data_IF_428847638180
#
_entry.id   IF_428847638180
#
_cell.length_a   1.000
_cell.length_b   1.000
_cell.length_c   1.000
_cell.angle_alpha   90.00
_cell.angle_beta   90.00
_cell.angle_gamma   90.00
#
_symmetry.space_group_name_H-M   'P 1'
#
loop_
_entity.id
_entity.type
_entity.pdbx_description
1 polymer ?
#
# COMPACT_ATOMS: atom_id res chain seq x y z
N UNK A 1 -7.71 38.45 29.11
CA UNK A 1 -8.45 36.65 29.33
C UNK A 1 -8.03 36.29 28.14
N UNK A 2 -7.02 35.09 28.02
CA UNK A 2 -7.42 34.13 27.34
C UNK A 2 -8.25 33.09 27.89
N UNK A 3 -8.53 32.71 26.99
CA UNK A 3 -9.86 31.12 26.80
C UNK A 3 -8.84 30.47 26.66
N UNK A 4 -8.60 29.74 27.71
CA UNK A 4 -7.88 28.13 27.14
C UNK A 4 -8.83 27.26 26.86
N UNK A 5 -8.95 27.08 25.01
CA UNK A 5 -9.91 25.71 24.92
C UNK A 5 -9.01 24.97 25.34
N UNK A 6 -9.15 23.60 26.19
CA UNK A 6 -8.73 22.28 25.97
C UNK A 6 -9.21 21.45 24.83
N UNK A 7 -8.92 21.69 24.15
CA UNK A 7 -9.38 20.73 22.78
C UNK A 7 -8.44 19.81 23.20
N UNK A 8 -9.76 18.78 24.06
CA UNK A 8 -10.03 17.32 24.02
C UNK A 8 -9.14 17.05 22.23
N UNK A 9 -8.00 16.66 22.27
CA UNK A 9 -7.54 15.89 21.14
C UNK A 9 -8.79 14.37 21.21
N UNK A 10 -9.93 14.63 20.32
CA UNK A 10 -10.37 13.27 20.37
C UNK A 10 -9.41 12.55 18.99
N UNK A 11 -9.13 11.31 19.38
CA UNK A 11 -7.96 10.22 19.43
C UNK A 11 -8.78 10.66 17.26
N UNK A 12 -8.57 11.28 16.42
CA UNK A 12 -8.89 11.40 15.17
C UNK A 12 -9.16 10.10 14.26
N UNK A 13 -10.13 9.21 14.31
CA UNK A 13 -10.19 7.62 13.88
C UNK A 13 -9.87 8.40 12.89
N UNK A 14 -9.04 7.25 12.72
CA UNK A 14 -7.71 7.21 11.13
C UNK A 14 -8.83 6.59 10.34
N UNK A 15 -8.51 7.05 9.22
CA UNK A 15 -9.23 6.87 8.19
C UNK A 15 -9.16 5.19 7.58
N UNK A 16 -8.31 4.35 8.12
CA UNK A 16 -8.30 3.41 8.17
C UNK A 16 -8.34 2.44 9.50
N UNK A 17 -8.59 0.84 10.07
CA UNK A 17 -8.90 -0.12 10.96
C UNK A 17 -7.05 -0.06 11.02
N UNK A 18 -5.86 -0.27 11.66
CA UNK A 18 -5.06 -0.52 11.64
C UNK A 18 -4.76 -2.07 12.37
N UNK A 19 -5.96 -2.71 12.79
CA UNK A 19 -6.31 -4.42 13.34
C UNK A 19 -6.29 -4.93 11.99
N UNK A 20 -6.79 -4.09 10.55
CA UNK A 20 -7.04 -4.72 9.24
C UNK A 20 -5.61 -4.65 8.26
N UNK A 21 -5.27 -3.38 8.50
CA UNK A 21 -4.19 -2.76 7.53
C UNK A 21 -3.09 -1.50 8.01
N UNK A 22 -1.88 -1.81 8.43
CA UNK A 22 -0.84 -1.32 8.53
C UNK A 22 0.14 -1.01 7.93
N UNK A 23 -0.02 0.32 7.72
CA UNK A 23 1.23 1.54 7.03
C UNK A 23 2.53 1.84 7.26
N UNK A 24 2.99 0.88 8.20
CA UNK A 24 4.68 1.45 8.81
C UNK A 24 5.07 0.40 8.20
N UNK A 25 6.71 0.55 8.23
CA UNK A 25 7.60 -0.50 8.15
C UNK A 25 7.53 -1.41 8.42
N UNK A 26 7.16 -2.90 7.96
CA UNK A 26 7.44 -4.06 8.03
C UNK A 26 8.80 -4.37 8.16
N UNK A 27 9.49 -5.27 9.32
CA UNK A 27 10.18 -6.07 9.09
C UNK A 27 11.25 -5.05 8.64
N UNK A 28 11.69 -3.73 8.84
CA UNK A 28 12.88 -3.12 8.48
C UNK A 28 12.48 -2.84 6.99
N UNK A 29 11.53 -3.35 6.23
CA UNK A 29 11.52 -2.97 4.77
C UNK A 29 10.52 -1.42 5.10
N UNK A 30 10.92 -0.28 4.42
CA UNK A 30 10.81 1.08 4.93
C UNK A 30 9.54 1.31 3.88
N UNK A 31 9.83 1.07 2.66
CA UNK A 31 7.99 1.05 2.03
C UNK A 31 7.21 -0.04 1.72
N UNK A 32 6.51 -0.48 3.23
CA UNK A 32 6.00 -1.52 2.96
C UNK A 32 4.32 -1.29 3.35
N UNK A 33 3.31 -2.25 3.45
CA UNK A 33 2.41 -2.46 3.68
C UNK A 33 1.66 -3.72 4.52
N UNK A 34 0.88 -3.69 5.29
CA UNK A 34 0.38 -5.26 5.80
C UNK A 34 -1.00 -4.97 5.93
N UNK A 35 -1.74 -5.97 5.41
CA UNK A 35 -2.79 -6.60 5.32
C UNK A 35 -3.53 -7.72 6.01
N UNK A 36 -3.97 -7.57 6.73
CA UNK A 36 -5.22 -8.75 7.70
C UNK A 36 -5.81 -9.53 6.82
N UNK A 37 -5.66 -10.96 6.27
CA UNK A 37 -7.36 -11.11 6.03
C UNK A 37 -7.77 -12.78 6.75
N UNK A 38 -8.34 -12.57 6.89
CA UNK A 38 -9.28 -13.48 7.81
C UNK A 38 -8.82 -13.09 9.50
N UNK A 39 -8.66 -14.29 10.22
CA UNK A 39 -9.14 -13.68 11.84
C UNK A 39 -7.15 -13.74 11.94
N UNK A 40 -6.11 -14.31 11.50
CA UNK A 40 -4.99 -14.76 11.57
C UNK A 40 -3.77 -14.37 10.56
N UNK A 41 -4.53 -14.54 9.84
CA UNK A 41 -3.04 -14.25 8.33
C UNK A 41 -3.12 -13.11 7.93
N UNK A 42 -1.66 -12.62 7.97
CA UNK A 42 -1.23 -11.55 7.42
C UNK A 42 -0.45 -11.32 6.15
N UNK A 43 -0.24 -10.46 5.36
CA UNK A 43 0.14 -10.27 4.17
C UNK A 43 1.09 -8.94 4.73
N UNK A 44 2.35 -9.45 4.02
CA UNK A 44 3.44 -8.23 4.12
C UNK A 44 3.56 -7.68 2.74
N UNK A 45 3.60 -6.63 2.12
CA UNK A 45 3.57 -6.25 0.79
C UNK A 45 5.16 -5.14 0.45
N UNK A 46 5.85 -5.50 -0.32
CA UNK A 46 6.89 -4.39 -1.12
C UNK A 46 6.35 -3.62 -1.96
N UNK A 47 6.14 -2.24 -1.40
CA UNK A 47 5.32 -1.20 -2.36
C UNK A 47 6.10 -0.95 -3.33
N UNK A 48 7.64 -0.83 -3.20
CA UNK A 48 8.68 -0.77 -4.04
C UNK A 48 8.62 -1.61 -5.18
N UNK A 49 8.58 -2.91 -4.82
CA UNK A 49 8.47 -4.22 -5.92
C UNK A 49 7.28 -4.57 -6.55
N UNK A 50 6.20 -4.51 -5.95
CA UNK A 50 4.73 -4.46 -6.01
C UNK A 50 4.66 -5.79 -5.84
N UNK A 51 5.39 -6.75 -4.87
CA UNK A 51 5.01 -7.70 -4.70
C UNK A 51 4.99 -7.79 -3.57
N UNK A 52 4.24 -9.19 -3.11
CA UNK A 52 3.73 -9.87 -1.74
C UNK A 52 5.30 -10.45 -1.44
N UNK A 53 5.95 -9.85 -0.34
CA UNK A 53 7.08 -10.18 0.55
C UNK A 53 7.12 -11.33 1.62
N UNK A 54 6.17 -11.43 2.13
CA UNK A 54 6.01 -12.29 3.22
C UNK A 54 4.16 -12.04 3.37
N UNK A 55 3.91 -13.27 4.30
CA UNK A 55 2.72 -13.97 4.64
C UNK A 55 2.86 -14.82 6.01
N UNK A 56 2.50 -14.54 6.84
CA UNK A 56 2.72 -15.33 8.59
C UNK A 56 0.63 -15.28 9.21
N UNK A 57 0.92 -16.45 9.96
CA UNK A 57 -0.14 -16.86 10.63
C UNK A 57 0.22 -16.01 11.98
N UNK A 58 -0.56 -15.53 12.70
CA UNK A 58 -0.86 -15.13 14.19
C UNK A 58 -0.83 -15.85 14.98
N UNK A 59 -0.08 -15.92 15.93
CA UNK A 59 -0.81 -16.83 17.11
C UNK A 59 -2.12 -16.48 17.37
N UNK A 60 -2.45 -17.76 17.59
CA UNK A 60 -3.36 -17.88 18.97
C UNK A 60 -3.85 -16.93 19.86
N UNK A 61 -4.81 -15.92 19.79
CA UNK A 61 -5.17 -14.88 20.75
C UNK A 61 -4.03 -14.03 21.19
N UNK A 62 -3.04 -13.47 20.21
CA UNK A 62 -2.09 -12.75 20.17
C UNK A 62 -1.75 -11.85 19.13
N UNK A 63 -1.40 -10.49 18.84
CA UNK A 63 -0.95 -9.96 18.05
C UNK A 63 -0.21 -9.96 16.99
N UNK A 64 -0.40 -10.04 15.93
CA UNK A 64 0.56 -10.79 15.04
C UNK A 64 1.76 -9.66 14.37
N UNK A 65 1.42 -8.45 15.21
CA UNK A 65 2.56 -7.12 14.76
C UNK A 65 2.63 -7.07 15.91
N UNK A 66 3.87 -6.35 16.41
CA UNK A 66 4.87 -6.07 17.80
C UNK A 66 5.38 -4.46 17.19
N UNK A 67 4.75 -3.25 17.43
CA UNK A 67 5.95 -2.01 17.41
C UNK A 67 6.54 -1.82 17.87
N UNK A 68 7.37 -0.99 17.15
CA UNK A 68 8.77 -0.60 17.78
C UNK A 68 9.19 0.73 17.26
N UNK A 69 8.41 1.72 17.75
CA UNK A 69 8.78 3.13 17.09
C UNK A 69 7.42 2.86 15.49
N UNK A 70 8.38 3.42 14.81
CA UNK A 70 7.67 3.10 13.51
C UNK A 70 8.04 2.09 12.76
N UNK A 71 8.61 1.04 12.89
CA UNK A 71 9.04 -0.42 12.89
C UNK A 71 7.85 -1.12 13.31
N UNK A 72 7.19 -1.89 12.49
CA UNK A 72 6.31 -2.59 13.14
C UNK A 72 7.39 -4.09 12.77
N UNK A 73 7.10 -5.41 14.22
CA UNK A 73 7.91 -6.61 13.51
C UNK A 73 6.71 -8.08 13.30
N UNK A 74 6.73 -8.30 12.59
CA UNK A 74 6.10 -9.35 12.40
C UNK A 74 5.80 -10.86 13.19
N UNK A 75 4.95 -11.46 13.93
CA UNK A 75 5.05 -11.78 15.09
C UNK A 75 4.02 -13.09 14.57
N UNK A 76 4.59 -14.50 14.40
CA UNK A 76 3.72 -15.57 14.14
C UNK A 76 4.94 -16.40 13.24
N UNK A 77 3.80 -17.43 12.83
CA UNK A 77 4.66 -18.44 11.76
C UNK A 77 4.28 -18.07 10.21
N UNK A 78 5.68 -18.01 9.91
CA UNK A 78 5.87 -17.30 8.53
C UNK A 78 5.59 -18.53 7.59
N UNK A 79 4.69 -18.36 6.76
CA UNK A 79 3.99 -18.86 5.85
C UNK A 79 4.82 -19.00 4.43
N UNK A 80 5.42 -17.72 4.29
CA UNK A 80 6.10 -17.04 2.59
C UNK A 80 6.78 -16.16 3.25
N UNK A 81 7.82 -16.04 2.60
CA UNK A 81 8.78 -15.01 2.64
C UNK A 81 9.91 -14.97 1.24
N UNK A 82 10.17 -14.01 0.81
CA UNK A 82 10.57 -13.77 -0.77
C UNK A 82 11.57 -12.49 0.09
N UNK A 83 12.77 -12.97 0.06
CA UNK A 83 14.34 -12.03 0.27
C UNK A 83 15.23 -12.36 -1.42
N UNK A 84 14.36 -12.20 -2.35
CA UNK A 84 15.20 -11.70 -3.51
C UNK A 84 14.94 -10.18 -3.51
N UNK A 85 15.53 -10.22 -4.89
CA UNK A 85 15.20 -8.46 -5.37
C UNK A 85 14.85 -8.48 -6.67
N UNK A 86 14.34 -10.06 -7.29
CA UNK A 86 13.43 -10.50 -8.41
C UNK A 86 12.36 -9.39 -8.73
N UNK A 87 12.37 -8.62 -9.48
CA UNK A 87 11.04 -7.57 -10.50
C UNK A 87 10.36 -8.57 -11.66
N UNK A 88 9.41 -7.50 -12.14
CA UNK A 88 8.85 -7.93 -12.80
C UNK A 88 8.80 -7.53 -14.14
N UNK A 89 9.02 -8.61 -14.68
CA UNK A 89 9.60 -8.34 -16.58
C UNK A 89 8.53 -9.03 -17.48
N UNK A 90 8.43 -7.69 -18.96
CA UNK A 90 8.17 -7.79 -19.44
C UNK A 90 8.54 -8.78 -20.88
N UNK A 91 7.88 -9.58 -21.29
CA UNK A 91 8.13 -10.35 -22.12
C UNK A 91 7.66 -10.12 -23.73
N UNK A 92 8.32 -9.72 -24.62
CA UNK A 92 7.97 -9.72 -26.08
C UNK A 92 8.38 -10.34 -26.75
N UNK A 93 7.50 -11.45 -27.93
CA UNK A 93 8.47 -12.44 -28.36
C UNK A 93 9.71 -13.11 -27.54
N UNK A 94 10.59 -13.53 -28.15
CA UNK A 94 12.15 -13.37 -27.56
C UNK A 94 12.44 -12.48 -26.63
N UNK A 95 12.18 -11.14 -26.26
CA UNK A 95 12.96 -10.06 -25.43
C UNK A 95 12.06 -10.67 -24.44
N UNK A 96 12.77 -10.34 -23.53
CA UNK A 96 12.41 -9.75 -22.19
C UNK A 96 13.11 -8.77 -20.95
N UNK A 97 12.33 -7.84 -20.80
CA UNK A 97 12.86 -7.06 -20.00
C UNK A 97 12.12 -6.43 -18.80
N UNK A 98 13.31 -5.78 -17.83
CA UNK A 98 12.57 -5.44 -16.47
C UNK A 98 11.93 -4.72 -16.52
N UNK A 99 10.87 -3.99 -15.63
CA UNK A 99 9.64 -3.09 -15.57
C UNK A 99 10.32 -2.26 -14.40
N UNK A 100 10.02 -0.88 -14.68
CA UNK A 100 9.93 -0.28 -13.34
C UNK A 100 8.50 -0.16 -12.83
N UNK A 101 8.94 -0.30 -11.49
CA UNK A 101 7.64 -0.02 -10.18
C UNK A 101 7.09 1.20 -9.99
N UNK A 102 5.49 1.24 -9.91
CA UNK A 102 4.98 2.34 -8.85
C UNK A 102 3.98 2.06 -8.34
N UNK A 103 4.08 2.42 -6.74
CA UNK A 103 2.70 2.44 -6.27
C UNK A 103 2.04 3.28 -6.51
N UNK A 104 0.51 3.02 -6.73
CA UNK A 104 -0.27 4.11 -6.99
C UNK A 104 -1.81 4.06 -5.78
N UNK A 105 -0.79 3.45 -4.87
CA UNK A 105 -1.58 3.41 -2.87
C UNK A 105 -2.59 2.27 -3.03
N UNK A 106 -3.54 2.43 -1.70
CA UNK A 106 -4.09 1.16 -1.51
C UNK A 106 -5.27 1.34 -0.99
N UNK A 107 -7.17 1.40 -1.40
CA UNK A 107 -8.00 1.65 -0.91
C UNK A 107 -9.05 0.21 -0.01
N UNK A 108 -9.87 0.63 1.01
CA UNK A 108 -10.39 -0.61 1.40
C UNK A 108 -11.89 0.03 1.25
N UNK A 109 -12.02 -1.31 0.17
CA UNK A 109 -13.92 -1.79 0.04
C UNK A 109 -14.34 -2.19 0.70
N UNK A 110 -15.85 -2.72 0.57
CA UNK A 110 -17.04 -3.30 1.76
C UNK A 110 -16.11 -4.63 2.13
N UNK A 111 -15.35 -5.67 0.75
CA UNK A 111 -15.27 -6.64 1.02
C UNK A 111 -13.63 -7.56 1.13
N UNK A 112 -13.18 -6.21 0.60
CA UNK A 112 -11.11 -6.65 0.38
C UNK A 112 -10.64 -5.19 0.06
N UNK A 113 -9.30 -5.57 0.17
CA UNK A 113 -8.30 -3.91 0.08
C UNK A 113 -8.04 -4.17 -1.58
N UNK A 114 -7.94 -3.29 -2.04
CA UNK A 114 -7.33 -2.97 -3.17
C UNK A 114 -5.78 -2.13 -3.71
N UNK A 115 -4.92 -3.12 -4.07
CA UNK A 115 -3.70 -2.15 -3.96
C UNK A 115 -3.69 -2.17 -5.71
N UNK A 116 -2.74 -0.84 -6.02
CA UNK A 116 -2.41 -0.43 -7.13
C UNK A 116 -1.41 -0.09 -7.86
N UNK A 117 -0.56 -0.18 -8.61
CA UNK A 117 0.65 -0.25 -9.19
C UNK A 117 0.70 -0.08 -10.56
N UNK A 118 1.64 1.00 -11.00
CA UNK A 118 1.99 0.83 -12.84
C UNK A 118 3.53 0.35 -12.68
N UNK A 119 3.32 -0.36 -14.03
CA UNK A 119 4.52 -1.50 -14.61
C UNK A 119 5.03 -0.32 -15.66
N UNK A 120 6.46 -0.05 -15.73
CA UNK A 120 6.54 0.96 -16.95
C UNK A 120 7.85 0.07 -17.40
N UNK A 121 7.95 0.16 -18.88
CA UNK A 121 9.01 -0.26 -19.64
C UNK A 121 9.27 0.88 -20.98
N UNK A 122 10.41 1.79 -21.28
CA UNK A 122 9.99 2.20 -22.30
C UNK A 122 8.82 3.48 -22.33
N UNK A 123 7.81 3.29 -23.24
CA UNK A 123 6.31 3.99 -23.54
C UNK A 123 5.42 3.36 -22.80
N UNK A 124 5.79 2.34 -22.66
CA UNK A 124 4.75 0.91 -22.19
C UNK A 124 4.12 1.22 -20.66
N UNK A 125 2.97 1.45 -20.38
CA UNK A 125 2.53 1.36 -18.93
C UNK A 125 1.64 0.23 -18.98
N UNK A 126 1.93 -0.83 -18.04
CA UNK A 126 0.35 -1.40 -17.81
C UNK A 126 0.46 -1.65 -16.17
N UNK A 127 -1.30 -1.37 -16.06
CA UNK A 127 -1.74 -1.31 -14.52
C UNK A 127 -1.69 -2.36 -13.67
N UNK A 128 -1.31 -2.74 -12.58
CA UNK A 128 -1.14 -3.60 -11.81
C UNK A 128 -2.61 -3.48 -10.41
N UNK A 129 -3.23 -3.97 -10.81
CA UNK A 129 -4.65 -4.00 -9.36
C UNK A 129 -4.27 -5.05 -8.84
N UNK A 130 -4.28 -5.72 -7.59
CA UNK A 130 -4.36 -6.85 -6.41
C UNK A 130 -5.59 -6.72 -5.30
N UNK A 131 -6.51 -7.16 -5.25
CA UNK A 131 -7.66 -7.93 -4.28
C UNK A 131 -7.06 -8.30 -3.46
N UNK A 132 -7.22 -7.77 -2.11
CA UNK A 132 -7.11 -8.73 -1.36
C UNK A 132 -8.44 -9.22 -0.25
N UNK A 133 -9.12 -10.03 -0.85
CA UNK A 133 -10.31 -10.28 0.61
C UNK A 133 -10.27 -10.06 2.04
N UNK A 134 -10.93 -9.63 2.81
CA UNK A 134 -11.04 -9.12 3.90
C UNK A 134 -11.25 -10.52 4.91
N UNK A 135 -12.38 -11.29 4.42
CA UNK A 135 -13.24 -12.48 4.80
C UNK A 135 -13.18 -13.72 3.85
N UNK A 136 -11.64 -14.48 4.27
CA UNK A 136 -11.07 -15.39 3.11
C UNK A 136 -11.29 -17.00 4.11
N UNK A 137 -12.28 -17.72 3.27
CA UNK A 137 -12.70 -18.95 4.00
C UNK A 137 -11.10 -19.62 3.49
N UNK A 138 -10.27 -19.16 2.93
CA UNK A 138 -9.00 -20.28 2.68
C UNK A 138 -7.76 -19.19 2.86
N UNK A 139 -6.54 -19.98 3.34
CA UNK A 139 -5.73 -19.07 3.80
C UNK A 139 -4.76 -18.46 2.42
N UNK A 140 -4.85 -17.22 2.84
CA UNK A 140 -3.96 -16.26 1.43
C UNK A 140 -4.62 -16.59 0.30
N UNK A 141 -5.54 -15.56 -0.20
CA UNK A 141 -6.08 -15.74 -1.56
C UNK A 141 -6.22 -14.10 -1.49
N UNK A 142 -5.80 -13.86 -3.43
CA UNK A 142 -5.38 -12.56 -3.84
C UNK A 142 -5.44 -12.84 -5.48
N UNK A 143 -6.11 -11.78 -5.37
CA UNK A 143 -6.31 -11.75 -7.38
C UNK A 143 -6.18 -10.69 -7.83
N UNK A 144 -4.98 -10.75 -8.83
CA UNK A 144 -3.96 -9.97 -9.61
C UNK A 144 -5.35 -9.44 -11.25
N UNK A 145 -5.03 -8.31 -11.30
CA UNK A 145 -6.02 -7.87 -12.67
C UNK A 145 -4.62 -7.17 -13.23
N UNK A 146 -4.45 -7.56 -14.34
CA UNK A 146 -3.25 -6.37 -15.59
C UNK A 146 -4.31 -6.17 -16.55
N UNK A 147 -4.04 -4.83 -16.64
CA UNK A 147 -4.45 -3.54 -17.50
C UNK A 147 -3.70 -2.94 -18.73
N UNK A 148 -3.78 -3.27 -19.70
CA UNK A 148 -2.96 -2.12 -20.71
C UNK A 148 -2.04 -3.21 -21.14
N UNK A 149 -1.79 -3.97 -21.26
CA UNK A 149 -0.56 -5.72 -21.67
C UNK A 149 -0.56 -5.65 -23.22
N UNK A 150 0.36 -5.18 -23.81
CA UNK A 150 0.40 -5.14 -25.22
C UNK A 150 -0.25 -6.60 -25.90
N UNK A 151 -0.27 -6.36 -27.34
CA UNK A 151 -0.56 -7.92 -28.04
C UNK A 151 0.05 -8.70 -28.07
N UNK A 152 0.12 -9.73 -27.94
CA UNK A 152 1.22 -10.52 -27.78
C UNK A 152 2.29 -10.53 -26.63
N UNK A 153 2.57 -9.90 -25.87
CA UNK A 153 3.32 -9.42 -24.94
C UNK A 153 2.75 -10.62 -23.43
N UNK A 154 3.41 -10.88 -22.49
CA UNK A 154 3.33 -11.69 -21.38
C UNK A 154 4.18 -10.97 -20.43
N UNK A 155 3.46 -10.64 -19.38
CA UNK A 155 3.57 -10.08 -17.77
C UNK A 155 4.19 -11.42 -16.91
N UNK A 156 5.42 -11.12 -16.77
CA UNK A 156 6.55 -12.24 -16.14
C UNK A 156 6.57 -11.63 -14.58
N UNK A 157 5.66 -12.71 -13.49
CA UNK A 157 5.84 -12.62 -11.93
C UNK A 157 7.55 -12.72 -11.63
N UNK A 158 7.54 -12.05 -10.03
CA UNK A 158 8.78 -11.98 -9.78
C UNK A 158 9.07 -13.77 -9.74
N UNK A 159 10.01 -14.56 -9.82
CA UNK A 159 10.17 -15.52 -9.76
C UNK A 159 9.47 -16.51 -8.15
N UNK A 160 9.91 -15.56 -7.21
CA UNK A 160 9.44 -16.81 -5.99
C UNK A 160 8.15 -16.31 -5.48
N UNK A 161 7.09 -15.44 -6.83
CA UNK A 161 6.14 -15.29 -6.56
C UNK A 161 4.99 -16.75 -7.49
N UNK A 162 6.35 -17.46 -8.07
CA UNK A 162 5.55 -18.71 -8.65
C UNK A 162 6.28 -20.02 -7.79
N UNK A 163 6.67 -19.96 -6.67
CA UNK A 163 6.57 -20.81 -5.69
C UNK A 163 6.01 -21.11 -4.59
N UNK A 164 5.31 -22.17 -5.12
CA UNK A 164 3.76 -22.48 -4.07
C UNK A 164 2.30 -21.64 -4.76
N UNK A 165 2.52 -21.07 -5.57
CA UNK A 165 1.20 -20.19 -6.14
C UNK A 165 0.54 -20.74 -7.10
N UNK A 166 -0.43 -20.69 -7.32
CA UNK A 166 -1.52 -21.85 -8.45
C UNK A 166 -1.66 -20.23 -9.02
N UNK A 167 -1.77 -19.79 -10.18
CA UNK A 167 -1.91 -18.91 -11.31
C UNK A 167 -2.89 -19.15 -12.07
N UNK A 168 -4.03 -18.90 -11.93
CA UNK A 168 -5.49 -19.02 -12.78
C UNK A 168 -5.06 -17.60 -13.83
N UNK A 169 -5.39 -18.02 -14.86
CA UNK A 169 -5.44 -16.55 -15.84
C UNK A 169 -7.17 -17.15 -16.72
N UNK A 170 -7.89 -16.19 -16.49
CA UNK A 170 -9.15 -15.90 -17.26
C UNK A 170 -9.17 -14.53 -17.94
N UNK A 171 -8.89 -14.78 -19.16
CA UNK A 171 -8.41 -13.73 -20.25
C UNK A 171 -8.82 -12.40 -19.89
N UNK A 172 -7.38 -11.56 -19.49
CA UNK A 172 -6.96 -10.53 -18.63
C UNK A 172 -7.29 -10.09 -17.22
N UNK A 173 -7.71 -11.41 -16.58
CA UNK A 173 -7.61 -11.62 -14.84
C UNK A 173 -6.50 -12.60 -14.63
N UNK A 174 -5.61 -12.39 -13.70
CA UNK A 174 -4.89 -13.53 -13.03
C UNK A 174 -5.29 -13.76 -11.78
N UNK A 175 -5.91 -14.54 -10.83
CA UNK A 175 -6.18 -15.02 -10.01
C UNK A 175 -4.77 -15.77 -9.05
N UNK A 176 -4.62 -15.10 -7.81
CA UNK A 176 -3.14 -15.88 -7.67
C UNK A 176 -3.37 -16.68 -6.30
N UNK A 177 -3.34 -17.94 -5.87
CA UNK A 177 -4.08 -18.55 -4.77
C UNK A 177 -2.50 -19.30 -4.15
N UNK A 178 -2.55 -18.51 -2.82
CA UNK A 178 -1.67 -19.59 -1.71
C UNK A 178 -1.97 -20.57 -1.27
N UNK A 179 -2.14 -22.01 -2.00
CA UNK A 179 -2.67 -23.38 -0.97
C UNK A 179 -1.75 -23.40 0.13
N UNK A 180 -1.63 -23.29 0.92
CA UNK A 180 -0.59 -23.65 1.77
C UNK A 180 -1.56 -25.16 2.38
N UNK A 181 -1.44 -25.93 1.45
CA UNK A 181 -2.15 -27.81 1.76
C UNK A 181 -0.72 -28.09 2.90
N UNK A 182 -0.50 -28.43 3.75
CA UNK A 182 0.08 -29.71 4.41
C UNK A 182 -0.15 -30.75 2.95
N UNK A 183 0.83 -31.04 2.52
CA UNK A 183 0.33 -32.27 0.98
C UNK A 183 -0.28 -32.81 1.42
N UNK A 184 -1.29 -33.05 0.81
CA UNK A 184 -2.61 -33.82 0.90
C UNK A 184 -2.87 -33.31 -0.72
N UNK A 185 -3.00 -34.03 -1.50
CA UNK A 185 -3.33 -33.78 -3.08
C UNK A 185 -4.59 -34.39 -3.18
N UNK A 186 -5.83 -33.01 -3.82
CA UNK A 186 -7.05 -33.29 -4.52
C UNK A 186 -7.92 -32.66 -4.31
N UNK A 187 -8.01 -31.68 -5.57
CA UNK A 187 -9.41 -31.28 -6.04
C UNK A 187 -9.13 -29.46 -6.75
N UNK A 188 -9.43 -29.44 -8.02
CA UNK A 188 -9.63 -28.97 -9.36
C UNK A 188 -11.33 -28.68 -8.80
N UNK A 189 -12.02 -27.61 -8.96
CA UNK A 189 -13.57 -27.91 -9.60
C UNK A 189 -13.23 -26.00 -9.71
N UNK A 190 -14.37 -26.20 -10.85
CA UNK A 190 -14.47 -24.53 -11.46
C UNK A 190 -15.75 -23.79 -10.51
N UNK A 191 -15.77 -22.47 -10.89
CA UNK A 191 -17.43 -21.85 -11.95
C UNK A 191 -16.76 -20.69 -11.81
N UNK A 192 -17.56 -20.66 -13.35
CA UNK A 192 -17.26 -18.83 -14.02
C UNK A 192 -19.00 -17.85 -12.88
N UNK A 193 -19.41 -16.87 -13.38
CA UNK A 193 -20.48 -16.19 -13.59
C UNK A 193 -20.10 -14.73 -13.81
N UNK A 194 -20.81 -13.85 -14.70
CA UNK A 194 -20.56 -12.60 -15.35
C UNK A 194 -22.07 -12.06 -14.69
N UNK A 195 -22.26 -10.51 -14.24
CA UNK A 195 -23.16 -9.85 -14.15
C UNK A 195 -22.62 -8.13 -14.37
N UNK A 196 -23.32 -7.49 -15.79
CA UNK A 196 -23.20 -6.11 -15.36
C UNK A 196 -24.26 -5.06 -14.90
N UNK A 197 -23.93 -3.95 -14.21
CA UNK A 197 -25.24 -2.73 -13.70
C UNK A 197 -24.33 -1.41 -13.81
N UNK A 198 -24.39 -0.48 -14.74
CA UNK A 198 -24.80 0.70 -14.73
C UNK A 198 -25.25 1.66 -13.64
N UNK A 199 -24.88 2.96 -13.59
CA UNK A 199 -25.55 4.02 -13.20
C UNK A 199 -25.23 5.09 -12.74
N UNK A 200 -24.89 6.25 -13.34
CA UNK A 200 -24.26 7.67 -12.86
C UNK A 200 -25.49 8.46 -12.22
N UNK A 201 -25.12 9.27 -11.60
CA UNK A 201 -25.32 10.56 -10.84
C UNK A 201 -24.09 11.72 -10.72
N UNK A 202 -24.49 12.73 -11.33
CA UNK A 202 -23.31 14.08 -11.47
C UNK A 202 -24.25 15.00 -10.06
N UNK A 203 -23.52 15.26 -9.63
CA UNK A 203 -23.46 15.82 -8.12
C UNK A 203 -22.94 17.49 -8.02
N UNK A 204 -23.58 18.36 -7.74
CA UNK A 204 -23.04 19.55 -7.70
C UNK A 204 -21.90 20.20 -7.00
N UNK A 205 -20.82 21.10 -7.75
CA UNK A 205 -19.70 21.69 -7.37
C UNK A 205 -19.80 22.71 -5.75
N UNK A 206 -19.87 21.70 -4.82
CA UNK A 206 -19.30 22.22 -3.61
C UNK A 206 -18.26 22.95 -3.50
N UNK A 207 -18.31 24.24 -2.93
CA UNK A 207 -17.11 25.32 -2.62
C UNK A 207 -16.18 24.52 -2.16
N UNK A 208 -14.90 24.74 -2.40
CA UNK A 208 -13.90 24.26 -2.07
C UNK A 208 -13.44 24.58 -0.28
N UNK A 209 -13.58 23.24 0.05
CA UNK A 209 -13.62 23.15 1.58
C UNK A 209 -11.95 22.67 1.91
N UNK A 210 -11.18 24.59 2.58
CA UNK A 210 -10.07 24.43 2.67
C UNK A 210 -9.81 23.58 4.20
N UNK A 211 -9.07 22.23 4.32
CA UNK A 211 -8.47 21.80 5.60
C UNK A 211 -7.61 21.98 6.29
N UNK A 212 -7.18 22.34 7.30
CA UNK A 212 -6.19 22.49 8.05
C UNK A 212 -5.57 21.61 9.15
N UNK A 213 -4.55 21.20 8.03
CA UNK A 213 -3.84 19.58 8.90
C UNK A 213 -2.48 19.81 9.91
N UNK A 214 -3.16 20.19 11.44
CA UNK A 214 -2.27 20.13 12.33
C UNK A 214 -0.88 19.69 11.87
N UNK A 215 -0.02 20.07 12.75
CA UNK A 215 0.87 19.43 12.61
C UNK A 215 1.48 17.94 13.61
N UNK A 216 0.29 17.68 13.98
CA UNK A 216 0.35 16.97 15.39
C UNK A 216 -0.36 15.45 14.81
N UNK A 217 -1.20 15.36 13.65
CA UNK A 217 -1.52 14.64 12.42
C UNK A 217 -0.12 13.87 11.45
N UNK A 218 1.20 14.06 11.89
CA UNK A 218 1.89 14.23 11.11
C UNK A 218 2.77 12.46 11.35
N UNK A 219 3.01 11.72 10.91
CA UNK A 219 4.06 10.51 10.43
C UNK A 219 4.83 11.64 10.92
N UNK A 220 6.14 10.61 11.70
CA UNK A 220 7.55 11.10 11.38
C UNK A 220 8.70 10.50 11.93
N UNK A 221 9.84 10.10 10.89
CA UNK A 221 11.03 9.54 11.08
C UNK A 221 12.11 10.42 11.76
N UNK A 222 12.93 10.19 12.57
CA UNK A 222 14.00 10.66 13.28
C UNK A 222 13.99 10.55 14.55
N UNK A 223 15.12 12.19 15.18
CA UNK A 223 15.04 12.14 16.71
C UNK A 223 13.92 13.63 16.37
N UNK A 224 12.83 13.11 16.22
CA UNK A 224 11.75 14.61 15.87
C UNK A 224 11.04 15.46 17.59
N UNK A 225 11.30 16.21 17.92
CA UNK A 225 10.76 16.83 18.95
C UNK A 225 8.94 17.47 19.07
N UNK A 226 8.25 17.37 19.66
CA UNK A 226 7.01 17.82 19.08
C UNK A 226 6.90 19.30 20.89
N UNK A 227 6.60 20.11 19.86
CA UNK A 227 6.97 21.41 20.34
C UNK A 227 5.44 22.00 20.62
N UNK A 228 4.26 21.85 20.63
CA UNK A 228 2.76 21.94 21.22
C UNK A 228 1.96 21.67 19.92
N UNK A 229 2.48 22.92 19.27
CA UNK A 229 1.93 22.95 17.61
C UNK A 229 3.17 23.27 16.68
N UNK A 230 4.41 23.14 16.83
CA UNK A 230 5.36 22.61 16.08
C UNK A 230 6.04 21.17 15.83
N UNK A 231 6.07 20.44 15.00
CA UNK A 231 7.08 19.45 14.69
C UNK A 231 8.58 19.98 14.76
N UNK A 232 9.69 19.50 15.84
CA UNK A 232 11.32 20.38 15.57
C UNK A 232 11.45 18.92 15.26
N UNK A 233 12.30 19.06 13.81
CA UNK A 233 13.65 18.22 12.90
C UNK A 233 14.34 18.45 13.19
N UNK A 234 15.12 17.67 14.49
CA UNK A 234 16.42 18.50 15.14
C UNK A 234 17.79 17.51 14.21
N UNK A 235 17.68 16.59 13.11
CA UNK A 235 18.36 16.30 12.34
C UNK A 235 18.09 14.78 11.82
N UNK A 236 18.83 14.90 10.49
CA UNK A 236 18.93 13.32 9.90
C UNK A 236 18.17 13.20 8.68
N UNK A 237 19.42 12.46 7.95
CA UNK A 237 19.16 12.26 6.24
C UNK A 237 17.93 10.91 6.70
N UNK A 238 16.87 11.21 5.72
CA UNK A 238 15.82 10.43 5.89
C UNK A 238 14.48 10.76 6.75
N UNK A 239 14.70 11.72 7.43
CA UNK A 239 13.10 12.05 8.18
C UNK A 239 12.17 12.12 7.11
N UNK A 240 11.35 11.38 7.48
CA UNK A 240 9.79 11.88 6.63
C UNK A 240 8.81 12.35 7.68
N UNK A 241 8.03 13.33 6.75
CA UNK A 241 6.86 13.74 7.24
C UNK A 241 5.73 13.55 6.26
N UNK A 242 4.61 13.05 7.29
CA UNK A 242 3.33 12.88 6.44
C UNK A 242 2.37 12.30 6.83
N UNK A 243 1.28 13.10 5.93
CA UNK A 243 -0.29 13.34 6.28
C UNK A 243 -1.00 12.34 5.31
N UNK A 244 -2.12 11.51 5.80
CA UNK A 244 -2.93 10.80 5.33
C UNK A 244 -4.43 11.62 4.83
N UNK A 245 -4.68 12.13 3.75
CA UNK A 245 -5.73 12.11 3.60
C UNK A 245 -6.97 11.15 2.85
N UNK A 246 -8.15 11.50 2.77
CA UNK A 246 -9.56 10.92 2.19
C UNK A 246 -10.14 11.72 1.86
N UNK A 247 -9.98 11.63 0.60
CA UNK A 247 -11.50 12.45 -0.35
C UNK A 247 -12.35 11.51 -0.51
N UNK A 248 -13.58 11.62 -0.62
CA UNK A 248 -15.21 11.35 -0.76
C UNK A 248 -14.77 10.74 -2.48
N UNK A 249 -14.75 11.33 -3.48
CA UNK A 249 -14.71 11.09 -4.58
C UNK A 249 -13.14 11.98 -5.08
N UNK A 250 -12.92 11.67 -6.35
CA UNK A 250 -11.38 11.95 -7.03
C UNK A 250 -11.80 13.31 -7.63
N UNK A 251 -10.59 14.35 -7.07
CA UNK A 251 -10.88 15.83 -7.43
C UNK A 251 -9.22 16.01 -7.44
N UNK A 252 -8.79 17.51 -7.66
CA UNK A 252 -8.12 18.07 -7.43
C UNK A 252 -7.56 18.77 -5.99
N UNK A 253 -6.95 18.49 -5.75
CA UNK A 253 -6.42 18.59 -4.29
C UNK A 253 -5.28 19.86 -4.51
N UNK A 254 -5.64 21.24 -4.21
CA UNK A 254 -4.05 21.99 -4.44
C UNK A 254 -3.99 21.83 -2.60
N UNK A 255 -2.63 21.46 -2.63
CA UNK A 255 -1.66 21.74 -0.72
C UNK A 255 -0.65 22.57 -1.10
N UNK A 256 -0.96 23.53 0.36
CA UNK A 256 0.00 24.10 0.77
C UNK A 256 0.86 24.24 1.95
N UNK A 257 2.05 24.27 1.66
CA UNK A 257 3.03 23.57 2.68
C UNK A 257 3.62 25.15 3.72
N UNK A 258 3.30 25.70 4.34
CA UNK A 258 4.34 26.90 5.29
C UNK A 258 5.44 25.88 5.86
N UNK A 259 6.30 26.56 6.00
CA UNK A 259 7.61 25.97 6.60
C UNK A 259 8.05 26.99 7.41
N UNK A 260 9.36 26.93 8.39
CA UNK A 260 10.28 27.81 8.95
C UNK A 260 11.04 27.11 9.71
N UNK A 261 12.17 27.61 8.89
CA UNK A 261 13.97 27.20 9.43
C UNK A 261 14.84 28.27 9.99
N UNK A 262 15.33 28.00 11.30
CA UNK A 262 16.11 28.93 11.78
C UNK A 262 17.66 29.09 11.01
N UNK A 263 17.79 28.28 9.68
CA UNK A 263 18.56 28.23 8.83
C UNK A 263 18.56 28.05 7.39
N UNK A 264 19.32 28.46 6.80
CA UNK A 264 18.52 28.46 4.68
C UNK A 264 18.91 26.51 4.74
N UNK A 265 17.94 26.23 4.27
CA UNK A 265 17.58 24.47 3.69
C UNK A 265 18.70 24.58 2.43
N UNK A 266 19.34 23.67 2.68
CA UNK A 266 20.61 23.84 1.76
C UNK A 266 20.39 22.50 1.07
N UNK A 267 19.52 22.10 0.27
CA UNK A 267 19.56 20.68 -0.11
C UNK A 267 17.64 20.46 -0.58
N UNK A 268 17.76 19.87 -1.46
CA UNK A 268 16.30 19.39 -2.52
C UNK A 268 15.60 18.29 -1.21
N UNK A 269 13.92 19.27 -0.72
CA UNK A 269 12.93 18.41 -0.24
C UNK A 269 11.95 17.73 -1.20
N UNK A 270 12.30 15.87 -1.14
CA UNK A 270 11.45 15.44 -1.33
C UNK A 270 9.55 15.57 -0.83
N UNK A 271 8.54 16.13 -1.73
CA UNK A 271 7.44 16.12 -1.54
C UNK A 271 6.73 14.59 -2.41
N UNK A 272 5.88 14.27 -1.51
CA UNK A 272 5.24 12.04 -2.24
C UNK A 272 3.76 12.63 -2.01
N UNK A 273 2.92 13.07 -3.31
CA UNK A 273 1.63 13.02 -2.76
C UNK A 273 1.20 11.78 -3.55
N UNK A 274 0.68 10.86 -3.10
CA UNK A 274 0.22 9.42 -3.67
C UNK A 274 1.01 9.06 -4.62
N UNK A 275 2.33 8.86 -4.40
CA UNK A 275 3.75 8.17 -5.07
C UNK A 275 4.09 8.93 -6.22
N UNK A 276 3.88 10.49 -6.00
CA UNK A 276 4.34 11.60 -7.62
C UNK A 276 5.23 12.31 -6.55
N UNK A 277 6.68 11.87 -6.76
CA UNK A 277 7.05 12.42 -6.04
C UNK A 277 8.11 14.07 -6.69
N UNK A 278 7.77 14.94 -5.89
CA UNK A 278 8.20 16.51 -6.69
C UNK A 278 9.28 16.88 -5.36
N UNK A 279 10.67 17.24 -6.39
CA UNK A 279 11.36 18.01 -5.76
C UNK A 279 10.99 19.54 -5.22
N UNK A 280 11.10 20.12 -4.31
CA UNK A 280 11.07 21.12 -3.79
C UNK A 280 12.44 22.03 -2.77
N UNK A 281 12.89 22.72 -4.05
CA UNK A 281 14.03 23.89 -3.81
C UNK A 281 13.83 24.46 -2.83
N UNK A 282 14.28 24.74 -1.78
CA UNK A 282 14.32 25.53 -0.58
C UNK A 282 15.47 26.49 0.29
#
# INVERSE_FOLDING_TARGET
>A
AWCSLSAQADEAKLPFDRAQINRYSLDHLSRSISIRQGDDFWLGYDLQRGTLYKAWQAPEGKAALKASGFVMKSVGKTLYEDKSDATWKLQTGDRTAALTVRYLGCSQRDEHFELRWELKHDSTIITLRERVPMDAAQPIVRQLQVESLPDGAQLLPPKPVLAGWTLTSTKGQVSSHLSYAPMNRLAIICCLTVALATGGVCLADDASRSLDLPAKAIFSKGPNQWNQDVLEITRGRGAIIGWYLQAESEEEVTVSIEYAATHSLNQAYQLSFDGHDVFWDV
#
